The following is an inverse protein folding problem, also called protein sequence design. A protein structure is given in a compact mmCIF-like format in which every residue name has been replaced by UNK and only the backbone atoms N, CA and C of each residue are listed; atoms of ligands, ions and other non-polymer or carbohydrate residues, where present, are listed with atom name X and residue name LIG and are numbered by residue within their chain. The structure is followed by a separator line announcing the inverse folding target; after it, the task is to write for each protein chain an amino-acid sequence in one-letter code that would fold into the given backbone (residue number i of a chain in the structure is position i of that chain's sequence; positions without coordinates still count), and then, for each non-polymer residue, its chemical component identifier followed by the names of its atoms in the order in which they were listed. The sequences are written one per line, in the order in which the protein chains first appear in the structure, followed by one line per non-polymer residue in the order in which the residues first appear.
data_IF_392807171641
#
_entry.id   IF_392807171641
#
_cell.length_a   1.000
_cell.length_b   1.000
_cell.length_c   1.000
_cell.angle_alpha   90.00
_cell.angle_beta   90.00
_cell.angle_gamma   90.00
#
_symmetry.space_group_name_H-M   'P 1'
#
loop_
_entity.id
_entity.type
_entity.pdbx_description
1 polymer ?
#
# COMPACT_ATOMS: atom_id res chain seq x y z
N UNK A 1 9.91 51.29 -12.96
CA UNK A 1 9.10 50.67 -13.82
C UNK A 1 9.23 49.94 -12.87
N UNK A 2 7.43 49.39 -12.37
CA UNK A 2 7.51 48.39 -11.55
C UNK A 2 7.59 46.93 -11.95
N UNK A 3 8.16 46.45 -10.98
CA UNK A 3 8.54 44.60 -11.66
C UNK A 3 7.50 43.73 -10.71
N UNK A 4 6.82 43.30 -12.10
CA UNK A 4 5.51 42.18 -11.79
C UNK A 4 6.85 41.09 -11.56
N UNK A 5 5.86 40.71 -9.88
CA UNK A 5 6.18 39.35 -9.68
C UNK A 5 4.70 38.60 -10.04
N UNK A 6 5.16 37.41 -10.88
CA UNK A 6 4.11 36.96 -11.56
C UNK A 6 3.88 35.76 -10.62
N UNK A 7 3.01 36.06 -9.60
CA UNK A 7 2.48 35.54 -8.65
C UNK A 7 2.14 34.01 -9.66
N UNK A 8 2.59 32.77 -9.64
CA UNK A 8 1.76 31.76 -10.21
C UNK A 8 0.25 31.69 -9.48
N UNK A 9 -0.73 31.33 -10.14
CA UNK A 9 -1.84 31.11 -9.33
C UNK A 9 -1.52 29.27 -8.76
N UNK A 10 -1.58 29.59 -7.32
CA UNK A 10 -2.03 28.58 -6.50
C UNK A 10 -2.68 27.48 -7.04
N UNK A 11 -2.08 26.01 -7.52
CA UNK A 11 -2.78 25.10 -8.10
C UNK A 11 -4.33 25.08 -6.58
N UNK A 12 -4.99 25.36 -7.59
CA UNK A 12 -6.39 24.43 -6.84
C UNK A 12 -6.02 23.43 -5.60
N UNK A 13 -5.91 23.24 -4.81
CA UNK A 13 -6.18 22.11 -4.16
C UNK A 13 -6.51 20.79 -4.52
N UNK A 14 -6.17 19.64 -4.94
CA UNK A 14 -7.01 18.78 -5.92
C UNK A 14 -8.13 17.96 -5.00
N UNK A 15 -9.13 18.34 -5.18
CA UNK A 15 -10.43 17.48 -4.62
C UNK A 15 -9.96 16.29 -4.35
N UNK A 16 -10.45 15.70 -2.98
CA UNK A 16 -10.50 14.66 -2.62
C UNK A 16 -11.48 13.78 -3.14
N UNK A 17 -11.94 13.06 -3.90
CA UNK A 17 -12.83 12.45 -4.06
C UNK A 17 -12.87 10.51 -4.50
N UNK A 18 -14.24 10.42 -4.63
CA UNK A 18 -13.81 8.86 -4.78
C UNK A 18 -13.20 8.66 -6.17
N UNK A 19 -13.18 9.03 -7.26
CA UNK A 19 -12.07 8.90 -8.69
C UNK A 19 -11.11 9.14 -7.79
N UNK A 20 -10.51 10.46 -7.53
CA UNK A 20 -8.78 10.62 -7.46
C UNK A 20 -8.76 10.02 -6.42
N UNK A 21 -8.95 9.15 -5.57
CA UNK A 21 -8.41 7.71 -4.39
C UNK A 21 -8.94 6.85 -5.30
N UNK A 22 -9.56 5.72 -6.35
CA UNK A 22 -9.35 5.10 -6.60
C UNK A 22 -7.86 5.46 -7.99
N UNK A 23 -8.04 6.79 -8.55
CA UNK A 23 -7.05 6.35 -9.25
C UNK A 23 -5.62 6.35 -8.98
N UNK A 24 -5.36 6.86 -7.64
CA UNK A 24 -4.05 7.40 -6.60
C UNK A 24 -3.60 5.57 -6.50
N UNK A 25 -4.75 4.48 -6.28
CA UNK A 25 -4.25 2.95 -6.02
C UNK A 25 -3.71 2.64 -6.99
N UNK A 26 -3.01 3.10 -8.49
CA UNK A 26 -2.16 2.42 -9.20
C UNK A 26 -1.15 3.47 -9.44
N UNK A 27 -1.17 4.93 -8.88
CA UNK A 27 -0.36 5.62 -9.31
C UNK A 27 1.12 5.37 -8.56
N UNK A 28 2.02 4.36 -9.41
CA UNK A 28 3.43 3.98 -8.90
C UNK A 28 4.14 4.97 -8.58
N UNK A 29 3.86 6.39 -9.01
CA UNK A 29 4.92 7.49 -8.91
C UNK A 29 4.38 8.06 -7.84
N UNK A 30 3.33 8.33 -7.00
CA UNK A 30 2.80 8.76 -5.76
C UNK A 30 3.16 8.02 -4.76
N UNK A 31 3.81 6.76 -4.82
CA UNK A 31 4.49 6.10 -3.40
C UNK A 31 5.77 6.64 -3.23
N UNK A 32 5.92 7.56 -3.96
CA UNK A 32 7.43 7.95 -4.12
C UNK A 32 7.64 9.50 -3.72
N UNK A 33 6.64 9.79 -2.90
CA UNK A 33 6.55 11.29 -3.04
C UNK A 33 5.25 11.48 -1.62
N UNK A 34 5.79 12.63 -0.80
CA UNK A 34 4.81 13.42 0.31
C UNK A 34 3.55 13.56 -0.32
N UNK A 35 2.35 13.05 0.20
CA UNK A 35 1.25 13.49 -0.05
C UNK A 35 0.77 14.80 -0.03
N UNK A 36 -0.14 15.41 -1.08
CA UNK A 36 -0.39 16.55 -1.07
C UNK A 36 -2.15 16.45 -1.36
N UNK A 37 -3.30 17.03 -0.63
CA UNK A 37 -2.47 17.28 0.63
C UNK A 37 -2.26 16.52 1.42
N UNK A 38 -1.06 16.43 2.21
CA UNK A 38 -0.57 15.50 3.90
C UNK A 38 -1.91 14.43 4.06
N UNK A 39 -1.96 13.37 4.62
CA UNK A 39 -2.69 13.00 5.81
C UNK A 39 -1.95 11.91 6.56
N UNK A 40 -2.28 11.60 7.66
CA UNK A 40 -2.03 10.69 8.36
C UNK A 40 -2.98 9.44 8.36
N UNK A 41 -2.52 7.97 8.11
CA UNK A 41 -3.10 6.92 8.43
C UNK A 41 -3.50 6.65 10.02
N UNK A 42 -4.40 5.85 10.22
CA UNK A 42 -4.90 5.63 11.49
C UNK A 42 -6.20 4.56 10.87
N UNK A 43 -6.39 3.76 12.20
CA UNK A 43 -7.50 2.92 12.31
C UNK A 43 -8.10 2.97 13.58
N UNK A 44 -9.79 1.97 13.28
CA UNK A 44 -10.46 2.14 15.00
C UNK A 44 -10.64 0.67 14.13
N UNK A 45 -10.60 -0.55 15.47
CA UNK A 45 -10.38 -1.44 15.70
C UNK A 45 -10.94 -2.07 16.60
N UNK A 46 -11.06 -3.60 16.81
CA UNK A 46 -11.60 -4.41 17.57
C UNK A 46 -10.94 -4.87 18.60
N UNK A 47 -9.75 -3.84 18.83
CA UNK A 47 -8.44 -4.04 19.78
C UNK A 47 -9.20 -4.21 21.30
N UNK A 48 -8.28 -5.01 22.21
CA UNK A 48 -8.39 -5.01 23.29
C UNK A 48 -7.78 -3.96 24.27
N UNK A 49 -8.78 -3.03 24.83
CA UNK A 49 -9.04 -1.36 25.67
C UNK A 49 -7.67 -1.59 26.40
N UNK A 50 -7.63 -3.17 27.29
CA UNK A 50 -7.12 -3.50 29.00
C UNK A 50 -5.92 -2.98 28.15
N UNK A 51 -4.78 -3.13 26.91
CA UNK A 51 -3.87 -3.60 26.42
C UNK A 51 -3.28 -1.94 26.90
N UNK A 52 -3.77 -0.92 26.66
CA UNK A 52 -3.43 0.63 26.99
C UNK A 52 -2.97 0.63 28.80
N UNK A 53 -3.37 -0.19 29.45
CA UNK A 53 -2.33 -0.15 31.11
C UNK A 53 -1.15 -0.33 30.99
N UNK A 54 -0.37 -1.14 30.04
CA UNK A 54 0.75 -1.43 30.17
C UNK A 54 1.35 -2.31 30.77
N UNK A 55 2.29 -2.87 31.67
CA UNK A 55 3.04 -4.01 31.95
C UNK A 55 2.40 -4.94 31.92
N UNK A 56 1.65 -6.13 32.41
CA UNK A 56 1.25 -7.30 31.83
C UNK A 56 -0.06 -7.18 30.94
N UNK A 57 -0.48 -6.21 30.77
CA UNK A 57 -2.02 -5.87 30.28
C UNK A 57 -1.30 -5.29 28.61
N UNK A 58 -0.55 -5.09 27.89
CA UNK A 58 0.13 -5.38 26.80
C UNK A 58 -0.07 -6.86 26.24
N UNK A 59 -0.27 -7.89 26.68
CA UNK A 59 -0.68 -9.06 26.46
C UNK A 59 -2.27 -9.49 26.75
N UNK A 60 -2.80 -8.47 26.87
CA UNK A 60 -4.73 -8.48 26.97
C UNK A 60 -5.19 -8.82 25.31
N UNK A 61 -6.13 -9.93 25.15
CA UNK A 61 -6.45 -10.06 23.96
C UNK A 61 -7.53 -10.56 23.71
N UNK A 62 -8.45 -9.75 24.37
CA UNK A 62 -10.18 -10.49 24.00
C UNK A 62 -10.26 -9.13 22.99
N UNK A 63 -9.59 -8.92 21.84
CA UNK A 63 -9.58 -7.97 20.47
C UNK A 63 -11.15 -8.37 19.46
N UNK A 64 -12.10 -8.64 20.50
CA UNK A 64 -13.44 -8.77 19.91
C UNK A 64 -14.58 -8.18 20.69
N UNK A 65 -15.69 -7.59 20.08
CA UNK A 65 -16.68 -6.69 20.54
C UNK A 65 -16.32 -5.50 21.18
N UNK A 66 -15.11 -5.00 20.86
CA UNK A 66 -14.55 -3.49 21.60
C UNK A 66 -15.18 -2.97 20.36
N UNK A 67 -16.36 -2.12 21.12
CA UNK A 67 -16.93 -0.77 20.77
C UNK A 67 -16.52 0.53 21.22
N UNK A 68 -16.28 1.68 20.21
CA UNK A 68 -16.38 2.99 21.12
C UNK A 68 -17.23 3.36 21.74
N UNK A 69 -18.66 3.22 21.88
CA UNK A 69 -19.40 3.39 22.74
C UNK A 69 -20.92 2.54 22.00
N UNK A 70 -22.51 2.57 22.97
CA UNK A 70 -23.23 2.63 22.28
C UNK A 70 -24.31 3.19 22.08
N UNK A 71 -25.36 3.33 21.32
CA UNK A 71 -25.91 4.26 21.09
C UNK A 71 -27.52 4.06 20.87
N UNK A 72 -28.73 4.53 20.90
CA UNK A 72 -30.05 4.46 20.77
C UNK A 72 -30.10 5.30 19.54
N UNK A 73 -30.54 4.48 18.01
CA UNK A 73 -30.89 5.78 17.20
C UNK A 73 -32.42 5.16 16.78
N UNK A 74 -33.48 5.89 16.83
CA UNK A 74 -34.67 5.50 16.47
C UNK A 74 -34.78 3.92 16.78
N UNK A 75 -34.80 3.88 18.18
CA UNK A 75 -35.50 2.79 18.95
C UNK A 75 -34.39 1.48 18.48
N UNK A 76 -33.39 1.24 17.98
CA UNK A 76 -32.55 0.83 17.17
C UNK A 76 -31.34 1.01 18.45
N UNK A 77 -30.69 -0.10 18.78
CA UNK A 77 -29.36 -0.36 19.56
C UNK A 77 -28.27 -0.63 18.52
N UNK A 78 -27.27 0.24 18.73
CA UNK A 78 -25.94 0.73 17.45
C UNK A 78 -24.76 0.59 18.36
N UNK A 79 -23.69 -0.41 17.89
CA UNK A 79 -22.34 -0.30 17.91
C UNK A 79 -21.98 0.50 17.62
N UNK A 80 -21.02 1.69 18.08
CA UNK A 80 -20.06 2.61 17.71
C UNK A 80 -18.85 1.64 17.16
N UNK A 81 -18.64 1.17 15.49
CA UNK A 81 -17.15 0.71 15.53
C UNK A 81 -16.09 1.90 15.57
N UNK A 82 -16.36 2.91 14.72
CA UNK A 82 -15.90 3.95 14.50
C UNK A 82 -16.56 5.53 14.46
N UNK A 83 -16.15 6.65 14.68
CA UNK A 83 -16.71 7.88 14.77
C UNK A 83 -15.01 9.29 14.78
N UNK A 84 -14.89 8.90 13.18
CA UNK A 84 -14.33 9.51 12.69
C UNK A 84 -14.27 11.27 12.28
N UNK A 85 -13.23 12.24 12.40
CA UNK A 85 -13.48 13.55 12.92
C UNK A 85 -12.51 13.92 12.07
N UNK A 86 -13.41 14.86 11.49
CA UNK A 86 -12.26 15.98 10.12
C UNK A 86 -12.80 15.52 8.98
N UNK A 87 -11.73 15.93 7.71
CA UNK A 87 -11.76 15.42 6.21
C UNK A 87 -11.35 14.76 6.15
N UNK A 88 -11.43 13.19 5.72
CA UNK A 88 -10.94 11.76 5.75
C UNK A 88 -11.40 10.91 4.42
N UNK A 89 -10.86 9.79 4.78
CA UNK A 89 -11.42 8.73 4.06
C UNK A 89 -11.02 7.18 4.71
N UNK A 90 -12.12 6.48 4.29
CA UNK A 90 -11.77 5.34 4.95
C UNK A 90 -11.31 4.56 3.53
N UNK A 91 -9.84 3.77 3.91
CA UNK A 91 -9.63 3.17 2.78
C UNK A 91 -9.99 1.60 2.70
N UNK A 92 -9.97 1.02 3.93
CA UNK A 92 -10.12 -0.60 3.92
C UNK A 92 -11.14 -0.81 5.28
N UNK A 93 -12.27 -1.67 5.02
CA UNK A 93 -12.79 -2.19 6.13
C UNK A 93 -12.61 -3.88 6.31
N UNK A 94 -12.12 -4.02 7.23
CA UNK A 94 -11.49 -5.71 7.16
C UNK A 94 -12.21 -6.37 8.56
N UNK A 95 -13.07 -7.77 8.70
CA UNK A 95 -13.79 -8.74 9.50
C UNK A 95 -13.39 -10.04 9.45
N UNK A 96 -12.96 -10.69 10.72
CA UNK A 96 -12.95 -11.96 10.40
C UNK A 96 -14.62 -12.57 10.82
N UNK A 97 -15.59 -11.68 10.49
CA UNK A 97 -16.60 -12.36 10.77
C UNK A 97 -17.71 -11.84 9.35
N UNK A 98 -17.05 -12.53 8.28
CA UNK A 98 -17.66 -11.84 7.35
C UNK A 98 -18.97 -12.20 6.45
N UNK A 99 -19.93 -13.01 7.62
CA UNK A 99 -20.87 -14.21 7.19
C UNK A 99 -22.14 -13.25 8.01
N UNK A 100 -21.15 -12.30 9.02
CA UNK A 100 -22.70 -11.72 9.80
C UNK A 100 -23.65 -10.99 9.51
N UNK A 101 -24.92 -10.97 9.67
CA UNK A 101 -26.00 -10.04 8.87
C UNK A 101 -26.44 -9.15 9.67
N UNK A 102 -25.95 -8.28 10.68
CA UNK A 102 -26.26 -7.42 11.30
C UNK A 102 -25.66 -5.85 10.01
N UNK A 103 -26.50 -5.28 10.22
CA UNK A 103 -26.63 -4.27 9.65
C UNK A 103 -25.63 -3.16 9.54
N UNK A 104 -24.81 -2.62 9.09
CA UNK A 104 -23.82 -2.05 9.37
C UNK A 104 -23.89 -0.45 8.28
N UNK A 105 -24.16 0.83 9.16
CA UNK A 105 -24.20 2.14 9.06
C UNK A 105 -23.37 2.82 9.14
N UNK A 106 -23.34 3.90 7.77
CA UNK A 106 -22.64 4.68 7.69
C UNK A 106 -23.37 6.38 7.67
N UNK A 107 -23.29 6.86 8.24
CA UNK A 107 -23.95 8.73 8.84
C UNK A 107 -22.79 9.62 8.16
N UNK A 108 -22.52 10.07 7.34
CA UNK A 108 -21.29 10.80 6.93
C UNK A 108 -21.62 12.63 7.26
N UNK A 109 -21.15 13.32 8.13
CA UNK A 109 -21.16 14.68 8.11
C UNK A 109 -21.86 14.84 9.15
N UNK A 110 -22.04 14.32 10.21
CA UNK A 110 -23.21 14.42 11.41
C UNK A 110 -24.94 14.62 10.78
N UNK A 111 -24.81 13.74 9.34
CA UNK A 111 -26.23 13.53 8.92
C UNK A 111 -26.94 12.14 10.39
N UNK A 112 -28.20 12.67 10.43
CA UNK A 112 -29.03 11.89 11.68
C UNK A 112 -29.30 10.69 10.49
N UNK A 113 -29.97 10.25 9.23
CA UNK A 113 -30.10 9.19 8.49
C UNK A 113 -28.46 8.51 7.64
N UNK A 114 -28.74 7.03 7.66
CA UNK A 114 -27.37 6.62 7.14
C UNK A 114 -27.30 6.89 5.46
N UNK A 115 -26.38 7.09 4.68
CA UNK A 115 -26.60 6.82 3.47
C UNK A 115 -26.11 5.27 3.21
N UNK A 116 -25.48 4.44 3.92
CA UNK A 116 -25.38 3.07 3.48
C UNK A 116 -26.21 2.22 4.57
N UNK A 117 -26.40 1.63 4.67
CA UNK A 117 -27.38 0.48 5.20
C UNK A 117 -27.28 -0.48 5.10
N UNK A 118 -26.50 -1.70 5.28
CA UNK A 118 -25.60 -3.01 4.43
C UNK A 118 -25.51 -4.01 5.58
N UNK A 119 -26.54 -5.28 5.05
CA UNK A 119 -25.89 -6.33 5.95
C UNK A 119 -24.50 -6.77 5.59
N UNK A 120 -23.25 -6.62 6.81
CA UNK A 120 -22.30 -6.53 7.11
C UNK A 120 -21.57 -7.86 5.88
N UNK A 121 -21.99 -9.04 6.16
CA UNK A 121 -22.33 -10.08 5.18
C UNK A 121 -22.23 -9.60 3.75
N UNK A 122 -23.21 -8.64 2.97
CA UNK A 122 -23.29 -8.03 1.77
C UNK A 122 -22.08 -7.13 1.37
N UNK A 123 -21.73 -6.43 2.50
CA UNK A 123 -20.48 -5.80 2.48
C UNK A 123 -19.42 -6.20 1.52
N UNK A 124 -18.98 -7.48 2.00
CA UNK A 124 -17.89 -8.13 1.62
C UNK A 124 -17.75 -9.09 0.34
N UNK A 125 -19.17 -9.13 -0.26
CA UNK A 125 -19.06 -10.26 -1.24
C UNK A 125 -19.13 -9.44 -2.63
N UNK A 126 -18.85 -8.23 -3.11
CA UNK A 126 -18.59 -7.51 -4.44
C UNK A 126 -19.08 -7.34 -4.94
N UNK A 127 -20.61 -7.68 -4.93
CA UNK A 127 -21.82 -7.69 -5.55
C UNK A 127 -22.94 -6.22 -5.05
N UNK A 128 -22.69 -6.06 -3.86
CA UNK A 128 -22.95 -4.34 -3.23
C UNK A 128 -22.70 -3.47 -4.05
N UNK A 129 -23.40 -3.21 -4.64
CA UNK A 129 -22.73 -1.61 -5.56
C UNK A 129 -22.86 -0.57 -4.41
N UNK A 130 -21.62 0.46 -5.11
CA UNK A 130 -20.81 0.37 -5.91
C UNK A 130 -19.50 -0.56 -6.13
N UNK A 131 -19.36 -0.88 -4.96
CA UNK A 131 -17.76 -1.91 -4.57
C UNK A 131 -16.88 -2.66 -5.77
N UNK A 132 -18.06 -3.38 -6.15
CA UNK A 132 -17.51 -4.71 -7.40
C UNK A 132 -16.57 -5.58 -6.30
N UNK A 133 -16.33 -6.94 -7.27
CA UNK A 133 -15.22 -7.66 -6.98
C UNK A 133 -13.96 -7.58 -6.23
N UNK A 134 -13.02 -6.32 -7.09
CA UNK A 134 -11.83 -6.46 -7.53
C UNK A 134 -11.36 -5.67 -5.93
N UNK A 135 -12.31 -4.42 -5.47
CA UNK A 135 -12.41 -3.76 -3.99
C UNK A 135 -13.16 -4.37 -2.59
N UNK A 136 -14.05 -5.63 -3.27
CA UNK A 136 -14.83 -5.68 -1.87
C UNK A 136 -14.88 -7.92 -2.51
N UNK A 137 -14.46 -8.31 -1.52
CA UNK A 137 -14.49 -9.69 -1.24
C UNK A 137 -13.94 -10.30 0.13
N UNK A 138 -14.45 -11.78 -0.59
CA UNK A 138 -13.82 -12.65 0.83
C UNK A 138 -12.65 -13.67 0.47
N UNK A 139 -11.63 -13.28 1.56
CA UNK A 139 -10.53 -14.73 1.19
C UNK A 139 -10.00 -15.05 2.91
N UNK A 140 -10.22 -16.93 2.09
CA UNK A 140 -9.81 -17.16 3.70
C UNK A 140 -11.41 -17.01 4.17
N UNK A 141 -10.90 -16.60 5.35
CA UNK A 141 -11.98 -16.11 6.78
C UNK A 141 -11.96 -14.73 6.75
N UNK A 142 -11.60 -14.10 6.06
CA UNK A 142 -11.46 -12.64 6.10
C UNK A 142 -12.37 -11.80 4.68
N UNK A 143 -13.13 -10.92 5.80
CA UNK A 143 -14.07 -10.41 4.44
C UNK A 143 -13.39 -8.88 4.09
N UNK A 144 -13.21 -8.31 3.22
CA UNK A 144 -12.17 -7.30 2.43
C UNK A 144 -13.06 -6.07 2.08
N UNK A 145 -12.89 -4.77 2.11
CA UNK A 145 -13.64 -3.53 1.54
C UNK A 145 -12.38 -2.94 1.18
N UNK A 146 -11.54 -2.67 0.31
CA UNK A 146 -10.71 -1.90 0.14
C UNK A 146 -11.58 -0.42 -1.18
N UNK A 147 -12.64 -0.30 -1.27
CA UNK A 147 -13.23 0.78 -1.87
C UNK A 147 -13.30 2.40 -1.03
N UNK A 148 -12.54 3.08 -1.87
CA UNK A 148 -12.45 4.30 -0.57
C UNK A 148 -13.90 5.38 -0.44
N UNK A 149 -14.06 5.43 0.63
CA UNK A 149 -15.18 6.33 1.16
C UNK A 149 -15.23 7.28 2.06
N UNK A 150 -14.80 8.27 0.79
CA UNK A 150 -14.18 10.07 1.59
C UNK A 150 -15.30 10.23 2.40
N UNK A 151 -14.93 11.33 3.00
CA UNK A 151 -16.14 12.06 3.95
C UNK A 151 -15.39 13.85 4.23
N UNK A 152 -16.58 14.89 4.41
CA UNK A 152 -15.37 16.05 4.10
C UNK A 152 -15.57 16.58 5.79
N UNK A 153 -16.09 16.52 7.08
CA UNK A 153 -16.06 16.64 8.09
C UNK A 153 -16.18 15.70 9.16
N UNK A 154 -17.04 14.50 8.98
CA UNK A 154 -16.44 12.85 9.52
C UNK A 154 -17.68 12.15 8.99
N UNK A 155 -17.49 10.85 9.74
CA UNK A 155 -18.00 9.57 9.28
C UNK A 155 -18.23 8.84 10.45
N UNK A 156 -19.30 8.40 11.06
CA UNK A 156 -19.82 7.36 11.99
C UNK A 156 -20.08 6.00 11.62
N UNK A 157 -19.74 5.30 11.65
CA UNK A 157 -19.81 3.72 11.29
C UNK A 157 -20.17 3.16 12.59
N UNK A 158 -21.72 2.27 12.53
CA UNK A 158 -22.59 1.84 13.57
C UNK A 158 -22.80 0.45 13.13
N UNK A 159 -22.85 -0.79 13.83
CA UNK A 159 -23.44 -2.10 13.88
C UNK A 159 -24.75 -2.31 14.61
N UNK A 160 -25.87 -2.41 13.83
CA UNK A 160 -26.90 -3.29 15.04
C UNK A 160 -26.73 -4.21 15.27
N UNK A 161 -26.95 -3.95 16.77
CA UNK A 161 -27.30 -4.99 17.93
C UNK A 161 -28.93 -5.41 18.29
N UNK A 162 -29.39 -6.77 17.46
CA UNK A 162 -30.59 -6.89 18.01
C UNK A 162 -30.96 -7.82 19.42
N UNK A 163 -31.26 -8.71 19.23
CA UNK A 163 -31.33 -9.89 20.15
C UNK A 163 -30.27 -10.16 21.24
N UNK A 164 -29.17 -10.61 19.93
CA UNK A 164 -28.05 -11.01 20.69
C UNK A 164 -26.80 -10.22 20.33
N UNK A 165 -26.09 -10.15 21.20
CA UNK A 165 -24.51 -9.19 21.41
C UNK A 165 -23.92 -9.75 20.23
N UNK A 166 -23.74 -8.66 19.32
CA UNK A 166 -22.58 -8.37 18.05
C UNK A 166 -20.86 -8.16 18.57
N UNK A 167 -20.43 -9.52 18.48
CA UNK A 167 -19.18 -9.88 19.24
C UNK A 167 -18.60 -10.17 17.47
N UNK A 168 -17.90 -8.51 16.87
CA UNK A 168 -17.09 -8.04 15.81
C UNK A 168 -15.67 -8.30 15.84
N UNK A 169 -14.91 -9.14 15.18
CA UNK A 169 -13.38 -8.12 14.99
C UNK A 169 -13.25 -7.46 13.75
N UNK A 170 -12.61 -6.63 14.11
CA UNK A 170 -12.91 -5.77 12.95
C UNK A 170 -11.52 -4.41 12.68
N UNK A 171 -11.56 -4.25 11.85
CA UNK A 171 -10.33 -3.41 11.32
C UNK A 171 -10.96 -1.94 10.43
N UNK A 172 -11.50 -0.48 10.62
CA UNK A 172 -11.65 0.25 9.98
C UNK A 172 -10.59 1.06 9.56
N UNK A 173 -9.69 1.19 8.76
CA UNK A 173 -8.35 1.70 8.40
C UNK A 173 -9.20 3.17 7.44
N UNK A 174 -8.15 4.11 7.91
CA UNK A 174 -8.82 5.73 6.97
C UNK A 174 -7.73 6.44 7.37
N UNK A 175 -7.66 7.44 6.43
CA UNK A 175 -6.66 8.61 5.82
C UNK A 175 -7.65 9.79 6.62
N UNK A 176 -6.93 10.58 7.86
CA UNK A 176 -7.09 11.69 8.62
C UNK A 176 -6.43 12.97 7.77
N UNK A 177 -7.25 13.91 6.57
CA UNK A 177 -6.20 14.65 6.21
C UNK A 177 -6.11 16.45 7.21
N UNK A 178 -5.63 17.24 6.90
CA UNK A 178 -5.22 18.56 7.43
C UNK A 178 -6.60 19.18 7.09
N UNK A 179 -6.86 19.75 7.99
CA UNK A 179 -8.31 20.89 7.65
C UNK A 179 -8.75 21.80 6.90
N UNK A 180 -7.69 22.08 5.83
CA UNK A 180 -7.63 22.66 5.17
C UNK A 180 -8.13 21.65 3.72
N UNK A 181 -7.90 20.60 3.57
CA UNK A 181 -8.12 19.92 2.61
C UNK A 181 -9.55 19.72 2.46
N UNK A 182 -9.52 19.62 0.92
CA UNK A 182 -10.93 19.70 0.51
C UNK A 182 -11.40 18.27 -0.11
N UNK A 183 -12.73 17.63 0.56
CA UNK A 183 -13.05 16.43 0.50
C UNK A 183 -14.31 16.13 0.22
N UNK A 184 -14.83 15.86 -0.97
CA UNK A 184 -15.98 15.42 -1.18
C UNK A 184 -16.67 14.05 -0.56
N UNK A 185 -17.17 14.25 0.08
CA UNK A 185 -18.04 12.82 0.43
C UNK A 185 -18.78 12.30 0.24
N UNK A 186 -18.82 10.96 0.53
CA UNK A 186 -18.89 9.72 -0.46
C UNK A 186 -20.61 9.95 -0.97
N UNK A 187 -21.52 10.01 -1.68
CA UNK A 187 -22.66 9.83 -2.17
C UNK A 187 -22.97 8.57 -3.29
N UNK A 188 -23.22 7.27 -2.39
CA UNK A 188 -23.70 6.00 -3.16
C UNK A 188 -24.80 6.55 -4.90
N UNK A 189 -25.28 7.55 -4.90
CA UNK A 189 -26.10 8.26 -5.85
C UNK A 189 -25.11 9.03 -6.93
N UNK A 190 -24.00 8.98 -6.78
CA UNK A 190 -23.33 9.82 -7.69
C UNK A 190 -22.58 8.04 -8.27
N UNK A 191 -22.44 7.26 -8.15
CA UNK A 191 -21.53 5.88 -8.52
C UNK A 191 -21.78 5.67 -9.84
N UNK A 192 -22.62 6.06 -10.41
CA UNK A 192 -22.37 5.99 -12.26
C UNK A 192 -21.20 6.94 -12.87
N UNK A 193 -20.81 7.96 -12.05
CA UNK A 193 -19.91 8.78 -12.68
C UNK A 193 -18.94 8.40 -12.70
N UNK A 194 -18.59 7.57 -11.20
CA UNK A 194 -16.97 6.53 -10.80
C UNK A 194 -17.19 5.66 -11.68
N UNK A 195 -17.85 4.78 -12.73
CA UNK A 195 -17.78 3.78 -13.50
C UNK A 195 -16.32 3.79 -14.11
N UNK A 196 -16.12 4.29 -15.07
CA UNK A 196 -15.01 4.70 -15.69
C UNK A 196 -13.74 4.28 -14.81
N UNK A 197 -13.45 5.28 -14.07
CA UNK A 197 -12.21 4.87 -13.14
C UNK A 197 -11.89 3.91 -12.40
N UNK A 198 -13.06 3.74 -12.13
CA UNK A 198 -13.48 1.96 -11.21
C UNK A 198 -13.10 1.45 -12.06
N UNK A 199 -13.25 0.62 -13.08
CA UNK A 199 -12.88 0.00 -14.07
C UNK A 199 -11.58 0.26 -14.86
N UNK A 200 -10.74 1.22 -14.59
CA UNK A 200 -9.29 1.60 -15.47
C UNK A 200 -8.33 0.99 -14.10
N UNK A 201 -8.83 1.49 -12.78
CA UNK A 201 -7.98 1.15 -11.70
C UNK A 201 -8.30 -0.65 -11.31
N UNK A 202 -9.18 -0.92 -11.08
CA UNK A 202 -9.69 -2.60 -11.77
C UNK A 202 -8.19 -2.99 -12.23
N UNK A 203 -8.71 -2.33 -13.68
CA UNK A 203 -7.66 -3.41 -14.69
C UNK A 203 -6.39 -3.28 -14.48
N UNK A 204 -6.46 -2.02 -14.04
CA UNK A 204 -4.62 -1.60 -13.38
C UNK A 204 -3.84 -2.41 -12.38
N UNK A 205 -5.09 -3.06 -11.81
CA UNK A 205 -4.69 -3.74 -10.09
C UNK A 205 -4.31 -5.00 -10.74
N UNK A 206 -4.81 -5.65 -11.60
CA UNK A 206 -4.79 -6.86 -12.41
C UNK A 206 -3.61 -7.43 -13.26
N UNK A 207 -3.06 -5.88 -13.68
CA UNK A 207 -2.19 -5.79 -14.55
C UNK A 207 -1.07 -5.10 -14.18
N UNK A 208 -0.41 -5.03 -13.46
CA UNK A 208 0.48 -3.60 -12.19
C UNK A 208 1.65 -3.31 -13.65
N UNK A 209 1.38 -1.70 -13.40
CA UNK A 209 2.94 -1.64 -14.54
C UNK A 209 3.61 -0.68 -13.80
N UNK A 210 4.99 -0.36 -13.61
CA UNK A 210 5.78 0.77 -13.20
C UNK A 210 5.43 1.79 -13.51
N UNK A 211 5.71 3.28 -12.90
CA UNK A 211 5.33 4.45 -13.32
C UNK A 211 5.90 4.40 -14.43
N UNK A 212 5.50 5.26 -15.77
CA UNK A 212 5.81 6.31 -16.87
C UNK A 212 7.35 6.51 -16.91
N UNK A 213 8.21 5.83 -17.78
CA UNK A 213 9.20 6.43 -17.77
C UNK A 213 9.34 7.23 -18.52
N UNK A 214 10.45 8.45 -18.98
CA UNK A 214 10.73 9.19 -20.05
C UNK A 214 11.41 8.79 -21.04
N UNK A 215 11.01 8.96 -22.38
CA UNK A 215 11.43 8.14 -24.02
C UNK A 215 13.21 8.11 -24.07
N UNK A 216 13.64 8.96 -23.16
CA UNK A 216 15.16 9.04 -23.42
C UNK A 216 15.82 7.97 -22.18
N UNK A 217 14.83 7.23 -21.23
CA UNK A 217 15.35 6.19 -20.64
C UNK A 217 16.33 4.78 -21.09
N UNK A 218 17.00 4.56 -20.06
CA UNK A 218 18.52 3.63 -21.00
C UNK A 218 17.93 2.28 -19.61
N UNK A 219 18.56 1.39 -20.43
CA UNK A 219 18.73 0.02 -19.83
C UNK A 219 20.26 0.17 -18.99
N UNK A 220 19.94 -0.27 -17.70
CA UNK A 220 21.57 -0.87 -17.05
C UNK A 220 21.51 -2.19 -17.17
N UNK A 221 22.19 -2.87 -18.19
CA UNK A 221 22.53 -4.35 -17.66
C UNK A 221 23.51 -4.66 -17.64
N UNK A 222 23.84 -5.90 -16.50
CA UNK A 222 25.02 -5.92 -15.77
C UNK A 222 25.06 -7.58 -15.38
N UNK A 223 26.14 -8.25 -15.57
CA UNK A 223 26.46 -10.00 -15.33
C UNK A 223 27.44 -9.65 -14.05
N UNK A 224 27.26 -10.12 -13.22
CA UNK A 224 28.26 -10.07 -11.89
C UNK A 224 28.41 -11.52 -11.38
N UNK A 225 29.41 -11.93 -11.38
CA UNK A 225 30.12 -13.05 -10.90
C UNK A 225 31.01 -12.47 -9.07
N UNK A 226 30.30 -12.72 -7.87
CA UNK A 226 30.68 -12.01 -6.68
C UNK A 226 31.31 -13.45 -6.04
N UNK A 227 32.72 -13.17 -5.76
CA UNK A 227 33.18 -14.50 -4.88
C UNK A 227 32.88 -14.01 -3.58
N UNK A 228 33.21 -15.18 -2.68
CA UNK A 228 32.61 -15.15 -1.17
C UNK A 228 33.35 -13.75 -0.38
N UNK A 229 32.81 -13.15 0.42
CA UNK A 229 32.91 -12.32 1.12
C UNK A 229 33.45 -10.80 0.37
N UNK A 230 33.48 -11.01 -1.29
CA UNK A 230 33.82 -9.78 -2.11
C UNK A 230 32.29 -8.67 -2.07
N UNK A 231 32.30 -7.55 -2.62
CA UNK A 231 31.22 -7.16 -3.01
C UNK A 231 31.42 -6.45 -4.10
N UNK A 232 30.33 -6.58 -5.12
CA UNK A 232 30.80 -5.65 -6.51
C UNK A 232 29.51 -4.54 -6.64
N UNK A 233 30.17 -3.69 -7.32
CA UNK A 233 28.86 -2.60 -7.65
C UNK A 233 28.28 -2.18 -8.95
N UNK A 234 26.99 -1.55 -9.61
CA UNK A 234 27.16 -1.37 -10.55
C UNK A 234 27.79 0.15 -10.78
N UNK A 235 28.25 0.72 -11.83
CA UNK A 235 28.42 1.72 -12.29
C UNK A 235 27.70 3.05 -11.64
N UNK A 236 28.17 3.64 -10.50
CA UNK A 236 27.31 5.04 -10.51
C UNK A 236 26.72 5.86 -11.12
N UNK A 237 25.49 5.87 -10.63
CA UNK A 237 24.40 6.93 -11.48
C UNK A 237 24.19 7.98 -11.04
N UNK A 238 24.81 9.07 -12.19
CA UNK A 238 25.01 10.31 -11.92
C UNK A 238 23.58 11.30 -11.99
N UNK A 239 23.59 12.26 -11.43
CA UNK A 239 22.40 13.30 -11.88
C UNK A 239 21.28 13.11 -11.38
N UNK A 240 20.12 13.83 -11.33
CA UNK A 240 18.95 14.04 -11.34
C UNK A 240 17.99 13.28 -12.28
N UNK A 241 17.73 12.09 -11.25
CA UNK A 241 17.00 10.48 -12.17
C UNK A 241 16.05 9.97 -11.60
N UNK A 242 15.46 8.90 -11.88
CA UNK A 242 14.66 7.63 -11.30
C UNK A 242 14.77 6.66 -11.72
N UNK A 243 15.01 5.36 -10.93
CA UNK A 243 14.61 3.93 -11.42
C UNK A 243 13.38 3.64 -11.59
N UNK A 244 12.89 3.29 -12.56
CA UNK A 244 11.45 3.41 -13.27
C UNK A 244 10.89 1.36 -13.08
N UNK A 245 12.03 0.70 -13.20
CA UNK A 245 11.87 -0.60 -13.05
C UNK A 245 13.27 -1.36 -12.64
N UNK A 246 13.68 -2.22 -11.85
CA UNK A 246 14.79 -3.12 -12.13
C UNK A 246 14.01 -4.36 -11.49
N UNK A 247 15.45 -5.11 -11.97
CA UNK A 247 15.14 -6.73 -11.70
C UNK A 247 16.24 -7.55 -11.71
N UNK A 248 16.81 -8.44 -10.95
CA UNK A 248 17.49 -9.56 -10.58
C UNK A 248 17.36 -10.72 -10.35
N UNK A 249 17.74 -11.68 -10.93
CA UNK A 249 18.74 -13.08 -10.94
C UNK A 249 20.09 -13.74 -10.75
N UNK A 250 19.52 -14.50 -9.90
CA UNK A 250 20.95 -15.39 -9.46
C UNK A 250 20.76 -16.35 -10.71
N UNK A 251 21.90 -16.81 -10.85
CA UNK A 251 21.91 -17.89 -12.15
C UNK A 251 22.23 -19.01 -11.24
N UNK A 252 21.67 -20.14 -11.85
CA UNK A 252 22.80 -21.32 -11.83
C UNK A 252 22.09 -21.89 -10.16
N UNK A 253 21.03 -21.61 -9.82
CA UNK A 253 20.41 -21.83 -8.34
C UNK A 253 19.62 -22.99 -9.26
N UNK A 254 18.71 -23.74 -7.89
CA UNK A 254 17.66 -24.59 -8.02
C UNK A 254 17.12 -25.09 -6.88
N UNK A 255 15.79 -25.09 -6.59
CA UNK A 255 14.73 -25.20 -5.45
C UNK A 255 14.79 -26.58 -4.78
N UNK A 256 14.76 -27.28 -5.87
CA UNK A 256 14.86 -29.11 -5.48
C UNK A 256 16.78 -29.61 -4.76
N UNK A 257 17.43 -28.77 -4.54
CA UNK A 257 18.32 -28.99 -3.48
C UNK A 257 17.99 -29.14 -2.38
N UNK A 258 19.58 -29.47 -1.99
CA UNK A 258 19.22 -30.13 -0.12
C UNK A 258 19.16 -28.51 0.34
N UNK A 259 18.47 -28.59 2.03
CA UNK A 259 18.51 -27.03 2.55
C UNK A 259 19.39 -26.51 2.71
N UNK A 260 20.27 -26.61 3.26
CA UNK A 260 21.49 -26.24 3.74
C UNK A 260 22.66 -26.17 2.10
N UNK A 261 22.66 -26.88 1.06
CA UNK A 261 22.88 -26.52 -0.27
C UNK A 261 23.23 -24.93 -0.71
N UNK A 262 24.30 -24.51 -0.53
CA UNK A 262 24.93 -22.63 -1.01
C UNK A 262 23.92 -22.68 -2.57
N UNK A 263 24.35 -23.61 -3.48
CA UNK A 263 23.40 -23.07 -4.88
C UNK A 263 21.75 -23.51 -4.59
N UNK A 264 20.93 -23.92 -3.57
CA UNK A 264 19.62 -23.94 -3.39
C UNK A 264 19.18 -22.27 -3.63
N UNK A 265 18.07 -22.05 -4.21
CA UNK A 265 17.66 -20.91 -4.73
C UNK A 265 17.63 -19.87 -3.40
N UNK A 266 16.77 -20.30 -2.40
CA UNK A 266 16.88 -19.40 -1.35
C UNK A 266 18.13 -19.34 -0.61
N UNK A 267 18.87 -19.84 -0.55
CA UNK A 267 20.51 -19.39 0.17
C UNK A 267 20.72 -18.54 -0.98
N UNK A 268 21.03 -19.08 -2.11
CA UNK A 268 21.86 -17.71 -2.96
C UNK A 268 21.26 -16.63 -3.09
N UNK A 269 19.69 -16.73 -3.16
CA UNK A 269 19.49 -15.50 -2.76
C UNK A 269 19.47 -14.41 -1.82
N UNK A 270 19.42 -15.09 -0.76
CA UNK A 270 19.63 -14.39 0.92
C UNK A 270 21.05 -14.64 1.01
N UNK A 271 21.95 -15.20 0.82
CA UNK A 271 23.54 -14.53 1.27
C UNK A 271 24.04 -13.57 -0.01
N UNK A 272 23.53 -13.40 -0.76
CA UNK A 272 24.01 -11.73 -1.81
C UNK A 272 22.94 -10.68 -0.77
N UNK A 273 24.05 -9.66 -0.12
CA UNK A 273 23.66 -8.54 0.31
C UNK A 273 23.54 -7.44 -0.08
N UNK A 274 21.90 -7.03 -0.42
CA UNK A 274 21.55 -6.04 -1.34
C UNK A 274 21.98 -4.78 -0.45
N UNK A 275 22.52 -3.32 -1.35
CA UNK A 275 23.05 -2.20 -0.41
C UNK A 275 22.93 -0.93 -1.68
N UNK A 276 21.64 -0.42 -1.59
CA UNK A 276 21.13 1.07 -2.50
C UNK A 276 21.68 1.97 -1.56
N UNK A 277 22.15 3.08 -2.19
CA UNK A 277 22.76 4.95 -1.63
C UNK A 277 22.39 5.32 -2.76
N UNK A 278 21.35 6.27 -2.02
CA UNK A 278 20.89 7.79 -2.62
C UNK A 278 21.51 8.83 -2.20
N UNK A 279 21.85 10.04 -3.01
CA UNK A 279 22.78 10.81 -2.68
C UNK A 279 23.58 10.94 -1.59
N UNK A 280 24.40 9.46 -1.28
CA UNK A 280 25.24 9.66 -0.11
C UNK A 280 24.56 8.84 1.21
N UNK A 281 23.33 8.72 0.98
CA UNK A 281 22.75 7.98 2.34
C UNK A 281 22.59 6.38 2.12
N UNK A 282 22.62 5.38 2.95
CA UNK A 282 22.91 4.38 2.83
C UNK A 282 20.88 4.24 3.05
N UNK A 283 20.30 4.09 2.21
CA UNK A 283 18.66 3.69 2.00
C UNK A 283 18.16 2.27 2.15
N UNK A 284 18.81 1.56 1.82
CA UNK A 284 18.30 -0.27 1.31
C UNK A 284 19.35 -1.22 1.66
N UNK A 285 19.31 -1.92 2.68
CA UNK A 285 20.06 -2.69 2.95
C UNK A 285 19.62 -4.36 3.77
N UNK A 286 19.10 -5.28 2.33
CA UNK A 286 18.93 -6.19 2.66
C UNK A 286 19.11 -7.66 1.80
N UNK A 287 18.96 -9.16 2.76
CA UNK A 287 19.20 -10.13 1.34
C UNK A 287 18.76 -9.91 0.24
N UNK A 288 19.39 -10.12 -0.72
CA UNK A 288 18.65 -9.87 -2.10
C UNK A 288 16.77 -10.47 -2.60
N UNK A 289 16.70 -11.80 -2.04
CA UNK A 289 15.71 -12.18 -2.41
C UNK A 289 14.22 -11.62 -1.36
N UNK A 290 14.87 -10.97 -0.56
CA UNK A 290 13.90 -10.16 0.66
C UNK A 290 13.80 -9.05 0.31
N UNK A 291 14.27 -8.26 -0.42
CA UNK A 291 13.74 -7.24 -1.08
C UNK A 291 12.52 -7.55 -1.42
N UNK A 292 12.38 -8.71 -2.67
CA UNK A 292 11.11 -9.11 -3.20
C UNK A 292 10.24 -9.65 -2.55
N UNK A 293 10.23 -9.49 -1.14
CA UNK A 293 9.56 -10.48 -0.37
C UNK A 293 9.22 -12.08 -0.83
N UNK A 294 10.19 -12.82 -1.31
CA UNK A 294 10.40 -14.03 -2.06
C UNK A 294 10.98 -15.18 -1.47
N UNK A 295 11.44 -14.74 0.45
CA UNK A 295 11.90 -15.65 1.11
C UNK A 295 11.03 -16.94 1.53
N UNK A 296 11.20 -17.92 1.51
CA UNK A 296 12.27 -18.59 1.52
C UNK A 296 12.37 -18.68 -0.14
N UNK A 297 12.67 -18.45 -1.41
CA UNK A 297 13.31 -19.37 -2.40
C UNK A 297 12.74 -18.14 -3.95
N UNK A 298 12.91 -18.88 -4.74
CA UNK A 298 11.74 -18.53 -5.87
C UNK A 298 10.65 -19.07 -5.90
N UNK A 299 9.54 -18.30 -5.32
CA UNK A 299 7.86 -18.71 -5.48
C UNK A 299 7.61 -17.86 -6.24
N UNK A 300 6.87 -18.24 -7.76
CA UNK A 300 6.03 -17.25 -8.74
C UNK A 300 4.88 -16.66 -8.05
N UNK A 301 5.25 -15.00 -8.00
CA UNK A 301 4.05 -14.23 -7.89
C UNK A 301 4.02 -13.06 -8.81
N UNK A 302 2.76 -12.38 -8.49
CA UNK A 302 2.60 -10.56 -8.68
C UNK A 302 1.90 -9.68 -7.97
N UNK A 303 2.35 -9.04 -7.48
CA UNK A 303 1.56 -7.95 -6.92
C UNK A 303 1.93 -6.82 -7.48
N UNK A 304 1.14 -5.46 -7.04
CA UNK A 304 1.08 -4.08 -7.55
C UNK A 304 3.17 -3.89 -7.89
N UNK A 305 3.79 -4.00 -6.64
CA UNK A 305 5.27 -3.78 -6.34
C UNK A 305 6.12 -4.92 -6.96
N UNK A 306 5.56 -6.17 -7.27
CA UNK A 306 6.80 -6.93 -7.51
C UNK A 306 6.51 -7.99 -8.30
N UNK A 307 7.34 -8.35 -9.13
CA UNK A 307 6.58 -9.79 -9.88
C UNK A 307 8.01 -10.98 -9.58
N UNK A 308 8.16 -12.23 -9.18
CA UNK A 308 8.85 -13.26 -8.76
C UNK A 308 8.14 -14.20 -10.01
N UNK A 309 9.24 -14.41 -11.31
CA UNK A 309 8.54 -15.38 -12.50
C UNK A 309 9.28 -16.69 -12.26
N UNK A 310 8.73 -17.68 -12.84
CA UNK A 310 9.17 -19.28 -12.93
C UNK A 310 10.73 -19.29 -12.92
N UNK A 311 11.50 -18.17 -13.57
CA UNK A 311 12.75 -18.26 -13.94
C UNK A 311 14.07 -17.96 -13.34
N UNK A 312 13.06 -17.27 -12.21
CA UNK A 312 13.88 -16.69 -10.64
C UNK A 312 13.90 -14.99 -11.34
N UNK A 313 13.50 -14.22 -12.03
CA UNK A 313 13.81 -13.28 -12.06
C UNK A 313 12.96 -12.24 -11.23
N UNK A 314 13.41 -11.60 -10.20
CA UNK A 314 12.82 -10.77 -9.17
C UNK A 314 12.67 -9.06 -10.06
N UNK A 315 11.83 -8.85 -10.38
CA UNK A 315 11.09 -7.52 -10.53
C UNK A 315 10.71 -6.74 -10.04
N UNK A 316 11.07 -5.44 -9.68
CA UNK A 316 10.67 -4.59 -8.64
C UNK A 316 9.97 -3.05 -9.84
N UNK A 317 9.02 -2.63 -9.18
CA UNK A 317 8.23 -1.35 -9.85
C UNK A 317 8.06 -0.43 -9.12
N UNK A 318 8.87 -0.21 -7.65
CA UNK A 318 9.10 0.72 -6.58
C UNK A 318 9.61 1.88 -7.36
N UNK A 319 9.06 3.14 -7.77
CA UNK A 319 9.95 4.19 -8.47
C UNK A 319 10.72 4.52 -7.36
N UNK A 320 12.20 4.57 -7.58
CA UNK A 320 13.61 5.04 -6.83
C UNK A 320 13.97 6.46 -7.43
N UNK A 321 13.17 7.60 -7.06
CA UNK A 321 14.10 8.57 -7.60
C UNK A 321 15.38 9.25 -6.34
N UNK A 322 16.22 9.58 -7.20
CA UNK A 322 17.19 10.87 -6.25
C UNK A 322 18.01 11.92 -6.81
N UNK A 323 18.67 12.60 -6.28
CA UNK A 323 18.94 14.81 -6.92
C UNK A 323 20.29 14.14 -7.57
N UNK A 324 21.46 13.18 -7.01
CA UNK A 324 22.82 13.79 -7.08
C UNK A 324 23.10 12.27 -7.79
N UNK A 325 22.51 10.92 -7.37
CA UNK A 325 23.18 9.69 -7.66
C UNK A 325 23.08 8.57 -6.85
N UNK A 326 22.90 7.83 -7.67
CA UNK A 326 22.82 5.82 -7.13
C UNK A 326 23.58 4.78 -7.14
N UNK A 327 24.08 4.73 -6.24
CA UNK A 327 24.90 3.31 -5.98
C UNK A 327 24.14 1.83 -5.71
N UNK A 328 24.45 0.88 -6.23
CA UNK A 328 24.05 -0.30 -5.92
C UNK A 328 24.83 -1.25 -6.18
N UNK A 329 24.93 -1.91 -4.73
CA UNK A 329 25.82 -3.08 -4.61
C UNK A 329 25.23 -4.31 -4.41
N UNK A 330 26.19 -5.07 -4.44
CA UNK A 330 25.57 -6.64 -3.89
C UNK A 330 26.29 -7.03 -3.24
N UNK A 331 26.85 -7.76 -2.11
CA UNK A 331 27.83 -8.71 -1.15
C UNK A 331 27.76 -9.91 -1.18
N UNK A 332 28.60 -10.61 -1.12
CA UNK A 332 28.10 -12.73 -1.55
C UNK A 332 29.10 -12.40 -0.04
N UNK A 333 27.88 -13.17 1.01
CA UNK A 333 27.79 -13.40 2.19
C UNK A 333 28.12 -15.09 2.30
N UNK A 334 27.79 -15.68 1.04
CA UNK A 334 27.95 -17.35 1.23
C UNK A 334 29.48 -17.26 1.21
N UNK A 335 29.76 -18.78 0.75
CA UNK A 335 30.75 -19.65 0.72
C UNK A 335 31.14 -20.21 -0.66
N UNK A 336 30.46 -20.00 -1.38
CA UNK A 336 30.78 -19.91 -2.77
C UNK A 336 30.21 -18.84 -4.03
N UNK A 337 30.87 -18.61 -4.85
CA UNK A 337 30.93 -17.47 -5.82
C UNK A 337 29.06 -18.17 -6.47
N UNK A 338 28.61 -16.33 -6.73
CA UNK A 338 27.36 -16.06 -7.32
C UNK A 338 27.54 -15.31 -8.04
N UNK A 339 26.40 -15.58 -9.46
CA UNK A 339 26.23 -15.14 -10.76
C UNK A 339 25.09 -14.37 -10.90
N UNK A 340 25.20 -12.94 -10.84
CA UNK A 340 23.73 -12.21 -11.11
C UNK A 340 23.91 -11.47 -11.93
N UNK A 341 22.53 -11.78 -12.99
CA UNK A 341 21.96 -10.77 -13.94
C UNK A 341 21.10 -9.72 -13.26
N UNK A 342 21.75 -8.68 -13.40
CA UNK A 342 20.97 -7.16 -12.75
C UNK A 342 20.58 -5.94 -14.05
N UNK A 343 19.28 -5.57 -13.95
CA UNK A 343 18.60 -4.93 -15.38
C UNK A 343 18.05 -3.57 -14.57
N UNK A 344 18.48 -2.50 -14.63
CA UNK A 344 17.61 -1.21 -14.32
C UNK A 344 17.28 -0.23 -15.63
N UNK A 345 16.22 0.49 -15.25
CA UNK A 345 15.25 0.95 -16.40
C UNK A 345 15.35 2.36 -15.42
N UNK A 346 16.59 3.33 -16.10
CA UNK A 346 16.77 5.00 -15.54
C UNK A 346 16.72 5.65 -16.25
N UNK A 347 15.91 6.63 -16.34
CA UNK A 347 15.34 8.03 -16.66
C UNK A 347 15.36 9.29 -16.01
N UNK A 348 16.00 10.38 -16.38
CA UNK A 348 15.46 11.88 -15.86
C UNK A 348 14.38 11.92 -15.23
N UNK A 349 13.72 12.59 -14.15
CA UNK A 349 13.20 12.59 -13.14
C UNK A 349 13.67 13.98 -12.45
N UNK A 350 12.76 14.83 -12.51
CA UNK A 350 12.78 16.00 -11.07
C UNK A 350 12.93 15.04 -9.67
N UNK A 351 13.71 15.76 -8.78
CA UNK A 351 13.90 15.51 -7.14
C UNK A 351 13.60 16.52 -6.75
N UNK A 352 12.04 16.69 -6.00
CA UNK A 352 11.53 17.87 -5.02
C UNK A 352 11.84 17.60 -4.09
N UNK A 353 11.21 18.57 -3.16
CA UNK A 353 11.33 18.41 -1.67
C UNK A 353 9.97 17.71 -1.29
N UNK A 354 9.62 17.07 -2.22
CA UNK A 354 8.20 15.92 -1.69
C UNK A 354 8.72 14.41 -1.81
N UNK A 355 9.91 14.33 -2.75
CA UNK A 355 10.47 12.95 -3.00
C UNK A 355 11.36 12.33 -1.81
N UNK A 356 10.95 11.08 -1.66
CA UNK A 356 11.14 9.97 -0.70
C UNK A 356 12.49 9.01 -1.42
N UNK A 357 13.66 9.11 -0.59
CA UNK A 357 14.53 7.83 -1.23
C UNK A 357 13.70 6.52 -0.43
N UNK A 358 13.39 5.61 -1.50
CA UNK A 358 13.18 4.47 -1.35
C UNK A 358 13.89 3.84 0.27
N UNK A 359 13.70 3.31 1.35
CA UNK A 359 14.45 2.43 2.09
C UNK A 359 13.44 1.12 2.30
N UNK A 360 14.65 0.11 3.00
CA UNK A 360 13.89 -0.74 2.93
C UNK A 360 15.38 -1.62 3.89
#
# INVERSE_FOLDING_TARGET
MLSCLLTRPGAAADVINVKSLLGEMVDMAALAERPVPFFRTAAATSYDRASHKGGDAWFANHDVGEYVRTETNHGRKEQVLADLKGPGAVTRFWSANPTLRAVVRFYFDGEEEPRLAIPLADLFTGKTPPFGPVFSYISGTGGNLYYPIPYASGLKITIEERRRPVNLYYEIAYRAYDAGATVETFDPERAASWAQQQAQTAAALSSPKPAAAPADAEWITQRLTIQPGETMSLPKVLGEKAVFKWSARVLDTQESRQWDDPSRAHNAYRFLGLAIDFDGEHSVTTPLGDFFGSAPGVNPYENLFFTVDESGTMTSRLLMPFAKSMRMSLSNLGTTPYTVELKLHIGKRAFTDRDYHLRA
#
